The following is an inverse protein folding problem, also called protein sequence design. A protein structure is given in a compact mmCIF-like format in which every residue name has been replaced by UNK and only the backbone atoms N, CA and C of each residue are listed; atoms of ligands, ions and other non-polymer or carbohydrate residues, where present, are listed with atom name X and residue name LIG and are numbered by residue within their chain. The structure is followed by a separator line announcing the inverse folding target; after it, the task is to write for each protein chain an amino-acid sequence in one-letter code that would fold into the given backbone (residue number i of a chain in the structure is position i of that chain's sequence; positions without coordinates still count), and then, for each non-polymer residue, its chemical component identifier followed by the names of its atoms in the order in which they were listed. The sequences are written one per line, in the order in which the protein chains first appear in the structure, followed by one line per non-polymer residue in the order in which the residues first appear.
data_IF_181940798346
#
_entry.id   IF_181940798346
#
_cell.length_a   1.000
_cell.length_b   1.000
_cell.length_c   1.000
_cell.angle_alpha   90.00
_cell.angle_beta   90.00
_cell.angle_gamma   90.00
#
_symmetry.space_group_name_H-M   'P 1'
#
loop_
_entity.id
_entity.type
_entity.pdbx_description
1 polymer ?
#
# COMPACT_ATOMS: atom_id res chain seq x y z
N UNK A 1 -20.81 21.60 0.27
CA UNK A 1 -19.49 22.58 -0.50
C UNK A 1 -18.81 21.98 -1.55
N UNK A 2 -18.33 22.47 -2.27
CA UNK A 2 -17.34 22.10 -3.58
C UNK A 2 -16.11 21.34 -2.79
N UNK A 3 -15.94 20.19 -3.67
CA UNK A 3 -14.22 19.67 -2.93
C UNK A 3 -13.39 20.81 -3.69
N UNK A 4 -12.25 20.61 -2.87
CA UNK A 4 -11.27 22.20 -3.34
C UNK A 4 -10.07 20.87 -3.54
N UNK A 5 -9.33 20.75 -4.97
CA UNK A 5 -7.92 20.12 -5.06
C UNK A 5 -7.08 21.20 -4.51
N UNK A 6 -6.44 19.82 -3.30
CA UNK A 6 -4.69 20.45 -2.72
C UNK A 6 -3.82 19.62 -2.88
N UNK A 7 -2.72 19.97 -2.60
CA UNK A 7 -2.07 19.00 -2.60
C UNK A 7 -1.73 18.20 -1.65
N UNK A 8 -1.39 17.17 -1.84
CA UNK A 8 -1.23 16.04 -0.76
C UNK A 8 0.18 16.05 -0.72
N UNK A 9 1.10 15.58 -0.90
CA UNK A 9 2.27 15.12 -0.92
C UNK A 9 3.39 15.76 -2.32
N UNK A 10 4.43 16.01 -2.54
CA UNK A 10 5.42 16.40 -3.20
C UNK A 10 6.78 15.62 -2.57
N UNK A 11 7.64 15.07 -4.11
CA UNK A 11 9.02 14.29 -3.79
C UNK A 11 9.85 14.77 -5.39
N UNK A 12 11.23 14.52 -5.27
CA UNK A 12 11.94 14.35 -6.41
C UNK A 12 13.24 13.01 -5.92
N UNK A 13 13.43 12.86 -7.27
CA UNK A 13 14.03 11.86 -7.35
C UNK A 13 14.38 11.66 -9.04
N UNK A 14 15.08 10.51 -9.68
CA UNK A 14 15.62 10.52 -10.44
C UNK A 14 14.68 9.01 -10.46
N UNK A 15 13.75 9.20 -11.28
CA UNK A 15 12.94 7.76 -11.71
C UNK A 15 12.97 7.65 -13.14
N UNK A 16 13.87 8.19 -14.07
CA UNK A 16 14.39 7.41 -15.37
C UNK A 16 15.37 6.43 -15.47
N UNK A 17 16.31 6.93 -14.33
CA UNK A 17 17.82 6.44 -14.62
C UNK A 17 18.75 7.58 -15.30
N UNK A 18 17.80 8.35 -16.01
CA UNK A 18 18.92 9.64 -16.40
C UNK A 18 19.86 10.69 -15.58
N UNK A 19 19.98 10.61 -14.34
CA UNK A 19 20.67 11.70 -13.47
C UNK A 19 19.93 12.35 -12.96
N UNK A 20 18.85 13.23 -14.04
CA UNK A 20 18.36 14.06 -13.38
C UNK A 20 16.95 14.18 -12.51
N UNK A 21 16.78 14.37 -11.51
CA UNK A 21 15.69 14.28 -10.91
C UNK A 21 14.14 14.74 -11.37
N UNK A 22 13.24 13.79 -11.02
CA UNK A 22 11.50 14.30 -11.68
C UNK A 22 11.28 14.96 -10.52
N UNK A 23 10.62 15.86 -10.98
CA UNK A 23 9.17 16.44 -9.47
C UNK A 23 7.92 15.73 -9.55
N UNK A 24 7.85 15.73 -8.90
CA UNK A 24 6.25 14.51 -8.38
C UNK A 24 5.58 15.56 -7.08
N UNK A 25 4.12 15.51 -7.78
CA UNK A 25 3.15 16.06 -6.94
C UNK A 25 2.00 15.59 -7.16
N UNK A 26 1.23 14.59 -6.04
CA UNK A 26 0.41 14.15 -5.42
C UNK A 26 -0.43 15.21 -4.88
N UNK A 27 -2.00 15.29 -5.33
CA UNK A 27 -2.91 16.09 -5.25
C UNK A 27 -4.17 15.47 -5.33
N UNK A 28 -4.99 15.80 -4.54
CA UNK A 28 -6.59 15.60 -4.47
C UNK A 28 -7.46 16.07 -4.46
N UNK A 29 -9.01 15.97 -4.18
CA UNK A 29 -9.89 16.63 -3.45
C UNK A 29 -10.19 15.67 -2.19
N UNK A 30 -10.49 17.22 -0.85
CA UNK A 30 -11.78 16.35 0.08
C UNK A 30 -12.92 17.38 0.10
N UNK A 31 -14.15 17.03 0.23
CA UNK A 31 -15.15 17.74 1.26
C UNK A 31 -15.27 18.15 2.56
N UNK A 32 -15.18 19.26 2.55
CA UNK A 32 -14.88 20.25 4.03
C UNK A 32 -15.12 19.23 4.97
N UNK A 33 -14.55 19.17 6.39
CA UNK A 33 -14.70 18.45 7.34
C UNK A 33 -14.52 16.91 7.46
N UNK A 34 -14.01 16.68 6.01
CA UNK A 34 -13.53 14.90 5.81
C UNK A 34 -12.29 14.70 5.29
N UNK A 35 -11.73 13.57 6.13
CA UNK A 35 -10.45 13.00 6.05
C UNK A 35 -10.33 12.25 4.83
N UNK A 36 -10.98 12.08 3.79
CA UNK A 36 -10.98 11.13 3.20
C UNK A 36 -10.79 11.97 1.72
N UNK A 37 -10.01 11.30 0.98
CA UNK A 37 -9.30 12.00 -0.76
C UNK A 37 -10.24 11.30 -1.45
N UNK A 38 -10.71 12.27 -2.40
CA UNK A 38 -10.83 11.51 -3.53
C UNK A 38 -10.39 12.60 -4.95
N UNK A 39 -10.58 11.53 -6.19
CA UNK A 39 -9.61 12.30 -7.47
C UNK A 39 -8.32 12.66 -7.10
N UNK A 40 -7.36 11.46 -6.56
CA UNK A 40 -6.19 11.60 -6.33
C UNK A 40 -5.55 11.48 -7.59
N UNK A 41 -4.70 12.22 -8.08
CA UNK A 41 -3.85 12.62 -8.89
C UNK A 41 -2.13 12.40 -8.96
N UNK A 42 -1.54 11.92 -9.61
CA UNK A 42 0.21 12.08 -9.33
C UNK A 42 0.64 12.78 -10.87
N UNK A 43 1.13 13.50 -10.92
CA UNK A 43 1.76 14.15 -11.81
C UNK A 43 3.39 14.26 -11.69
N UNK A 44 4.04 14.00 -12.67
CA UNK A 44 5.54 13.95 -12.85
C UNK A 44 5.95 14.83 -14.03
N UNK A 45 6.91 15.94 -13.38
CA UNK A 45 7.99 16.49 -14.31
C UNK A 45 8.86 16.43 -14.46
N UNK A 46 9.25 16.00 -15.61
CA UNK A 46 10.51 14.97 -16.05
C UNK A 46 11.70 16.25 -16.06
N UNK A 47 13.07 16.21 -15.23
CA UNK A 47 13.98 17.11 -14.93
C UNK A 47 14.89 17.43 -15.97
N UNK A 48 14.62 16.34 -16.95
CA UNK A 48 15.63 17.16 -18.13
C UNK A 48 15.31 17.93 -19.40
N UNK A 49 13.72 17.73 -19.60
CA UNK A 49 12.96 18.59 -20.48
C UNK A 49 11.94 19.35 -19.96
N UNK A 50 11.29 19.06 -18.66
CA UNK A 50 10.39 20.17 -17.92
C UNK A 50 9.28 19.65 -18.23
N UNK A 51 9.05 18.52 -19.34
CA UNK A 51 7.65 17.79 -19.69
C UNK A 51 6.88 17.53 -18.27
N UNK A 52 5.23 17.35 -17.94
CA UNK A 52 4.63 17.44 -16.98
C UNK A 52 3.60 16.44 -17.94
N UNK A 53 4.06 15.30 -17.26
CA UNK A 53 3.00 14.15 -17.70
C UNK A 53 1.85 13.66 -15.89
N UNK A 54 0.36 12.99 -16.31
CA UNK A 54 -0.08 12.66 -15.11
C UNK A 54 -0.03 10.81 -15.69
N UNK A 55 0.17 10.75 -14.33
CA UNK A 55 0.29 9.09 -14.25
C UNK A 55 -0.68 8.64 -13.59
N UNK A 56 -1.61 7.68 -14.59
CA UNK A 56 -2.77 6.97 -13.49
C UNK A 56 -2.70 6.10 -12.79
N UNK A 57 -3.74 6.36 -11.42
CA UNK A 57 -3.28 5.53 -9.99
C UNK A 57 -4.29 4.26 -10.39
N UNK A 58 -3.61 2.81 -9.80
CA UNK A 58 -4.46 1.91 -9.37
C UNK A 58 -6.04 2.02 -8.55
N UNK A 59 -5.26 3.03 -7.33
CA UNK A 59 -6.39 3.43 -6.84
C UNK A 59 -5.91 5.28 -6.31
N UNK A 60 -7.54 5.90 -6.68
CA UNK A 60 -7.67 7.07 -6.26
C UNK A 60 -8.11 8.08 -5.65
N UNK A 61 -8.61 7.43 -4.22
CA UNK A 61 -9.39 7.44 -3.63
C UNK A 61 -9.06 6.55 -2.11
N UNK A 62 -8.90 7.85 -0.84
CA UNK A 62 -8.60 6.62 0.31
C UNK A 62 -8.08 8.03 1.44
N UNK A 63 -7.89 7.54 2.66
CA UNK A 63 -7.16 8.32 3.88
C UNK A 63 -5.69 7.91 4.05
N UNK A 64 -5.24 9.15 4.30
CA UNK A 64 -4.16 9.24 4.54
C UNK A 64 -2.85 9.14 3.44
N UNK A 65 -3.21 9.27 2.36
CA UNK A 65 -2.67 9.11 1.11
C UNK A 65 -0.62 9.33 1.46
N UNK A 66 -0.09 8.44 1.28
CA UNK A 66 1.44 8.54 1.23
C UNK A 66 2.19 8.64 0.11
N UNK A 67 3.59 9.01 -0.27
CA UNK A 67 3.90 9.16 -1.60
C UNK A 67 5.44 8.99 -0.84
N UNK A 68 5.85 7.66 -1.23
CA UNK A 68 7.37 7.28 -1.03
C UNK A 68 8.21 6.81 -1.94
N UNK A 69 9.57 7.62 -2.07
CA UNK A 69 10.05 7.21 -3.56
C UNK A 69 11.47 6.33 -2.53
N UNK A 70 11.56 4.99 -3.80
CA UNK A 70 12.52 4.09 -3.13
C UNK A 70 12.78 3.24 -4.43
N UNK A 71 14.35 3.02 -4.22
CA UNK A 71 14.64 1.33 -5.51
C UNK A 71 14.39 0.24 -5.01
N UNK A 72 12.98 0.18 -5.54
CA UNK A 72 12.26 -1.22 -5.44
C UNK A 72 12.86 -2.17 -7.16
N UNK A 73 12.71 -1.65 -8.02
CA UNK A 73 12.66 -2.17 -9.21
C UNK A 73 13.80 -2.78 -9.81
N UNK A 74 14.70 -1.61 -9.32
CA UNK A 74 16.13 -1.29 -9.79
C UNK A 74 16.91 -0.67 -8.95
N UNK A 75 18.33 -0.58 -9.15
CA UNK A 75 19.30 0.20 -8.34
C UNK A 75 19.70 1.51 -9.06
N UNK A 76 18.98 1.73 -9.87
CA UNK A 76 20.24 2.72 -10.99
C UNK A 76 18.52 3.97 -10.38
N UNK A 77 17.13 3.74 -10.17
CA UNK A 77 16.54 4.36 -10.16
C UNK A 77 15.29 4.63 -9.11
N UNK A 78 14.61 5.88 -8.83
CA UNK A 78 13.65 5.60 -7.73
C UNK A 78 12.17 4.80 -8.56
N UNK A 79 11.97 3.87 -7.44
CA UNK A 79 9.89 3.73 -7.98
C UNK A 79 9.04 5.06 -6.95
N UNK A 80 8.25 4.85 -7.22
CA UNK A 80 7.27 5.45 -6.65
C UNK A 80 6.19 4.37 -5.73
N UNK A 81 6.17 4.24 -4.43
CA UNK A 81 5.54 3.77 -3.56
C UNK A 81 4.34 4.96 -3.29
N UNK A 82 2.44 4.40 -3.45
CA UNK A 82 1.44 5.25 -2.78
C UNK A 82 0.81 4.37 -1.81
N UNK A 83 0.18 4.66 -1.28
CA UNK A 83 -0.27 4.30 -0.09
C UNK A 83 -1.40 5.34 0.41
N UNK A 84 -2.48 4.25 0.43
CA UNK A 84 -3.76 4.53 1.26
C UNK A 84 -4.38 3.80 2.03
N UNK A 85 -5.19 4.86 2.87
CA UNK A 85 -5.85 3.61 4.14
C UNK A 85 -7.26 3.64 3.95
N UNK A 86 -8.36 2.56 3.90
CA UNK A 86 -9.44 2.38 3.38
C UNK A 86 -10.54 2.76 4.27
N UNK A 87 -9.97 2.59 5.53
CA UNK A 87 -10.60 3.33 7.01
C UNK A 87 -12.01 2.28 7.60
N UNK A 88 -11.99 0.85 6.38
CA UNK A 88 -12.05 -0.27 7.50
C UNK A 88 -11.81 -0.58 8.60
N UNK A 89 -11.73 -1.22 9.51
CA UNK A 89 -11.36 -1.86 10.73
C UNK A 89 -10.53 -2.35 10.47
N UNK A 90 -9.20 -2.82 11.23
CA UNK A 90 -8.35 -4.08 10.79
C UNK A 90 -7.68 -3.35 9.47
N UNK A 91 -7.68 -2.20 9.04
CA UNK A 91 -7.24 -1.54 7.82
C UNK A 91 -5.99 -2.06 6.76
N UNK A 92 -6.02 -2.80 6.46
CA UNK A 92 -4.92 -2.93 4.99
C UNK A 92 -5.04 -2.27 4.28
N UNK A 93 -3.77 -1.12 4.28
CA UNK A 93 -3.32 -0.28 3.19
C UNK A 93 -3.72 -0.99 1.99
N UNK A 94 -3.65 0.16 1.02
CA UNK A 94 -3.69 -0.05 -0.46
C UNK A 94 -2.20 0.25 -0.97
N UNK A 95 -1.71 -0.87 -1.19
CA UNK A 95 -0.25 0.04 -1.95
C UNK A 95 0.31 -0.57 -3.28
N UNK A 96 0.74 0.70 -3.92
CA UNK A 96 0.95 0.41 -5.68
C UNK A 96 1.79 1.02 -5.61
N UNK A 97 2.97 0.49 -6.60
CA UNK A 97 4.13 1.16 -6.89
C UNK A 97 4.03 0.97 -8.28
N UNK A 98 4.73 2.32 -8.70
CA UNK A 98 5.19 2.83 -10.18
C UNK A 98 6.36 3.31 -10.19
N UNK A 99 6.51 2.54 -11.75
CA UNK A 99 7.94 2.40 -11.80
C UNK A 99 8.02 3.09 -13.96
N UNK A 100 8.93 3.59 -14.27
CA UNK A 100 9.22 4.36 -15.89
C UNK A 100 9.78 3.09 -15.79
N UNK A 101 9.12 2.39 -17.01
CA UNK A 101 9.68 1.16 -18.30
C UNK A 101 8.68 1.69 -19.09
N UNK A 102 9.79 0.92 -20.35
CA UNK A 102 9.50 1.23 -21.74
C UNK A 102 8.90 2.34 -22.39
N UNK A 103 9.63 3.60 -21.35
CA UNK A 103 9.43 4.78 -21.90
C UNK A 103 8.09 5.31 -21.10
N UNK A 104 7.79 4.54 -20.64
CA UNK A 104 6.56 5.01 -19.75
C UNK A 104 6.51 4.60 -18.15
N UNK A 105 5.56 5.76 -17.51
CA UNK A 105 4.97 5.28 -15.79
C UNK A 105 4.15 4.09 -15.78
N UNK A 106 4.46 3.30 -15.19
CA UNK A 106 3.31 2.33 -15.21
C UNK A 106 2.87 1.20 -13.82
N UNK A 107 2.30 0.92 -13.52
CA UNK A 107 1.78 0.42 -11.99
C UNK A 107 2.33 -1.20 -12.15
N UNK A 108 3.27 -1.16 -11.55
CA UNK A 108 4.14 -2.46 -11.47
C UNK A 108 3.75 -3.48 -10.57
N UNK A 109 3.15 -2.88 -9.36
CA UNK A 109 2.47 -3.91 -8.58
C UNK A 109 1.43 -3.08 -7.70
N UNK A 110 0.51 -3.84 -7.48
CA UNK A 110 -0.83 -3.35 -6.56
C UNK A 110 -1.29 -4.60 -5.46
N UNK A 111 -1.43 -3.76 -4.40
CA UNK A 111 -1.64 -4.78 -3.51
C UNK A 111 -3.18 -5.62 -3.18
N UNK A 112 -4.09 -4.92 -3.80
CA UNK A 112 -5.05 -5.27 -4.10
C UNK A 112 -5.50 -6.81 -5.06
N UNK A 113 -5.00 -6.01 -6.18
CA UNK A 113 -4.53 -7.39 -7.28
C UNK A 113 -3.82 -8.18 -6.91
N UNK A 114 -2.52 -7.78 -6.61
CA UNK A 114 -1.94 -9.39 -5.70
C UNK A 114 -2.83 -10.25 -4.86
N UNK A 115 -3.03 -9.29 -4.19
CA UNK A 115 -3.90 -10.20 -2.43
C UNK A 115 -4.92 -11.48 -3.53
N UNK A 116 -6.09 -10.88 -4.44
CA UNK A 116 -6.80 -11.55 -5.21
C UNK A 116 -5.99 -12.82 -5.98
N UNK A 117 -5.14 -12.55 -6.43
CA UNK A 117 -4.51 -14.00 -6.42
C UNK A 117 -3.64 -14.76 -6.07
N UNK A 118 -3.06 -14.53 -4.44
CA UNK A 118 -2.12 -15.09 -3.71
C UNK A 118 -3.33 -15.82 -2.59
N UNK A 119 -2.84 -16.98 -2.48
CA UNK A 119 -3.66 -17.81 -1.45
C UNK A 119 -2.81 -18.39 -0.06
N UNK A 120 -3.55 -18.00 0.90
CA UNK A 120 -2.69 -18.15 2.30
C UNK A 120 -2.95 -19.38 2.88
N UNK A 121 -1.84 -20.23 3.65
CA UNK A 121 -2.54 -20.98 4.64
C UNK A 121 -2.03 -20.13 5.93
N UNK A 122 -2.89 -20.44 6.71
CA UNK A 122 -3.00 -19.64 8.21
C UNK A 122 -2.86 -20.55 9.44
N UNK A 123 -2.14 -20.10 9.99
CA UNK A 123 -1.82 -21.08 11.31
C UNK A 123 -1.73 -20.21 12.54
N UNK A 124 -2.85 -19.96 13.42
CA UNK A 124 -2.66 -19.24 14.41
C UNK A 124 -1.87 -19.86 15.50
N UNK A 125 -1.01 -19.53 16.25
CA UNK A 125 -0.14 -19.95 17.01
C UNK A 125 0.13 -19.38 18.61
N UNK A 126 0.80 -19.68 19.93
CA UNK A 126 0.35 -18.63 20.91
C UNK A 126 1.31 -17.86 20.85
N UNK A 127 0.82 -16.81 21.55
CA UNK A 127 1.33 -15.30 21.75
C UNK A 127 1.08 -14.51 20.86
N UNK A 128 0.06 -14.36 20.54
CA UNK A 128 -0.83 -13.83 19.23
C UNK A 128 0.22 -13.70 18.19
N UNK A 129 0.70 -14.55 18.08
CA UNK A 129 1.34 -14.70 16.43
C UNK A 129 0.39 -15.18 15.42
N UNK A 130 0.73 -15.00 14.41
CA UNK A 130 0.29 -15.67 13.13
C UNK A 130 1.06 -15.93 12.29
N UNK A 131 1.03 -17.48 11.66
CA UNK A 131 1.83 -17.72 10.53
C UNK A 131 0.90 -18.33 9.02
N UNK A 132 1.65 -16.77 7.92
CA UNK A 132 0.92 -17.09 7.02
C UNK A 132 1.84 -17.60 6.20
N UNK A 133 1.39 -18.82 5.07
CA UNK A 133 2.23 -19.24 4.13
C UNK A 133 1.42 -19.25 2.70
N UNK A 134 2.18 -18.56 1.86
CA UNK A 134 1.69 -18.77 0.27
C UNK A 134 1.92 -19.96 -0.11
N UNK A 135 1.23 -20.70 -0.79
CA UNK A 135 0.43 -21.44 -1.79
C UNK A 135 1.07 -21.14 -3.10
N UNK A 136 1.65 -19.80 -3.78
CA UNK A 136 1.84 -19.53 -4.84
C UNK A 136 3.45 -19.41 -4.63
N UNK A 137 3.75 -19.38 -3.50
CA UNK A 137 5.46 -18.65 -3.87
C UNK A 137 6.15 -20.01 -2.43
N UNK A 138 5.20 -20.78 -1.78
CA UNK A 138 5.93 -21.26 -0.57
C UNK A 138 6.49 -20.61 0.53
N UNK A 139 6.46 -19.13 0.64
CA UNK A 139 7.43 -18.14 1.79
C UNK A 139 5.92 -17.85 2.66
N UNK A 140 6.57 -18.05 4.20
CA UNK A 140 5.94 -18.03 5.42
C UNK A 140 6.01 -16.36 5.53
N UNK A 141 5.26 -16.15 6.43
CA UNK A 141 5.24 -14.81 6.88
C UNK A 141 4.79 -14.76 8.65
N UNK A 142 5.24 -14.16 9.34
CA UNK A 142 4.88 -13.97 11.08
C UNK A 142 4.25 -12.71 10.89
N UNK A 143 3.03 -12.33 11.47
CA UNK A 143 1.85 -11.52 11.57
C UNK A 143 2.50 -11.71 13.26
N UNK A 144 2.47 -10.14 14.18
CA UNK A 144 2.11 -10.01 15.31
C UNK A 144 1.16 -9.62 15.62
N UNK A 145 -0.11 -10.02 16.25
CA UNK A 145 -1.40 -9.64 16.65
C UNK A 145 -1.65 -8.85 17.98
N UNK A 146 -0.26 -8.94 18.75
CA UNK A 146 -0.80 -8.03 19.93
C UNK A 146 -1.35 -6.89 19.99
N UNK A 147 -1.09 -6.27 18.70
CA UNK A 147 -1.59 -4.87 18.74
C UNK A 147 -2.92 -4.80 18.19
N UNK A 148 -4.05 -5.40 17.76
CA UNK A 148 -4.90 -6.45 17.38
C UNK A 148 -6.10 -5.51 18.54
N UNK A 149 -7.50 -5.00 18.05
CA UNK A 149 -8.20 -5.68 19.04
C UNK A 149 -8.81 -6.35 20.56
N UNK A 150 -8.49 -5.72 21.38
CA UNK A 150 -8.79 -6.95 23.04
C UNK A 150 -10.14 -8.25 22.32
N UNK A 151 -11.01 -7.61 22.05
CA UNK A 151 -12.40 -8.19 21.97
C UNK A 151 -11.91 -9.24 20.83
N UNK A 152 -11.03 -8.90 19.74
CA UNK A 152 -10.34 -9.96 18.84
C UNK A 152 -9.64 -11.12 19.35
N UNK A 153 -8.97 -10.41 20.18
CA UNK A 153 -7.86 -11.66 20.74
C UNK A 153 -8.53 -12.32 21.67
N UNK A 154 -9.47 -12.06 22.56
CA UNK A 154 -10.32 -12.96 23.13
C UNK A 154 -10.72 -13.84 23.02
N UNK A 155 -11.10 -13.82 22.00
CA UNK A 155 -12.11 -14.96 20.99
C UNK A 155 -11.26 -15.81 20.86
N UNK A 156 -9.44 -15.89 20.54
CA UNK A 156 -8.73 -16.73 19.95
C UNK A 156 -7.92 -17.32 21.30
N UNK A 157 -7.24 -16.21 22.05
CA UNK A 157 -6.44 -16.44 23.03
C UNK A 157 -6.94 -16.43 24.41
N UNK A 158 -6.11 -16.76 25.69
CA UNK A 158 -6.99 -16.85 26.76
C UNK A 158 -5.76 -16.02 27.50
N UNK A 159 -5.79 -15.49 28.81
CA UNK A 159 -4.90 -14.24 29.42
C UNK A 159 -3.76 -13.94 29.71
N UNK A 160 -3.30 -15.74 29.20
CA UNK A 160 -1.68 -15.70 29.32
C UNK A 160 -0.92 -16.16 27.97
N UNK A 161 -2.03 -15.63 26.59
CA UNK A 161 -1.49 -15.33 25.09
C UNK A 161 -1.37 -16.47 24.70
N UNK A 162 -2.08 -18.07 24.98
CA UNK A 162 -2.18 -19.16 24.60
C UNK A 162 -3.39 -19.64 23.90
N UNK A 163 -3.22 -19.99 21.99
CA UNK A 163 -4.46 -20.08 21.94
C UNK A 163 -5.45 -21.21 22.66
N UNK A 164 -6.67 -20.78 22.56
CA UNK A 164 -7.62 -21.45 23.32
C UNK A 164 -7.98 -23.09 22.43
N UNK A 165 -7.91 -22.88 21.09
CA UNK A 165 -8.47 -24.12 20.25
C UNK A 165 -7.17 -23.39 19.17
N UNK A 166 -6.72 -24.91 18.56
CA UNK A 166 -5.79 -24.69 17.39
C UNK A 166 -6.84 -24.15 15.93
N UNK A 167 -6.41 -23.29 15.29
CA UNK A 167 -6.70 -22.63 14.47
C UNK A 167 -6.08 -22.93 13.36
N UNK A 168 -6.29 -23.07 12.20
CA UNK A 168 -5.90 -23.02 10.97
C UNK A 168 -7.14 -22.99 9.44
N UNK A 169 -5.84 -22.63 8.63
CA UNK A 169 -7.67 -22.12 7.27
C UNK A 169 -6.95 -21.60 5.73
N UNK A 170 -7.48 -21.61 5.54
CA UNK A 170 -7.44 -20.81 3.89
C UNK A 170 -7.50 -19.67 3.94
N UNK A 171 -6.83 -18.24 4.32
CA UNK A 171 -7.81 -16.90 3.76
C UNK A 171 -7.53 -16.23 2.70
N UNK A 172 -8.35 -15.69 2.12
CA UNK A 172 -7.97 -14.33 0.94
C UNK A 172 -7.34 -13.20 1.70
N UNK A 173 -6.32 -12.79 1.19
CA UNK A 173 -5.46 -11.69 1.81
C UNK A 173 -5.99 -10.72 2.14
N UNK A 174 -7.23 -10.66 1.60
CA UNK A 174 -7.63 -9.18 1.15
C UNK A 174 -8.95 -9.09 1.69
N UNK A 175 -8.73 -9.42 2.89
CA UNK A 175 -10.35 -10.05 4.09
C UNK A 175 -10.25 -9.13 4.55
#
# INVERSE_FOLDING_TARGET
GEAMRKRIASARGDLTGDGAAETLILSGEQSAGSAYWQNIELTVTDGRTGRTVRVPLAHDEGYDPQLVLGSMTARDRADVLIALETGSSGAIGLYSVIAYQNGAYQTVFDSEQYARQMRYRVRYLDQYAVRAESENTGMAYFIDLAGKDSDYLAQLYDENGRLKREQEGFVDPVS
#
